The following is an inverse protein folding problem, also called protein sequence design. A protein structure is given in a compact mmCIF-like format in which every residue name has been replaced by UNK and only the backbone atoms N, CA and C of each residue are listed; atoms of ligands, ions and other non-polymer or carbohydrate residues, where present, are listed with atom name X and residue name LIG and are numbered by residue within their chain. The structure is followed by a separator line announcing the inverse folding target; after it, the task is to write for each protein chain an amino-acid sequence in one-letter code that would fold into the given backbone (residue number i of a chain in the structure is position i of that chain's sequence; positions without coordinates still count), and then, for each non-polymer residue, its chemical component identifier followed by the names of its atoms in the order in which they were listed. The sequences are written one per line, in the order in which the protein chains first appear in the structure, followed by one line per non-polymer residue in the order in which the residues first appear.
data_IF_571785712691
#
_entry.id   IF_571785712691
#
_cell.length_a   1.000
_cell.length_b   1.000
_cell.length_c   1.000
_cell.angle_alpha   90.00
_cell.angle_beta   90.00
_cell.angle_gamma   90.00
#
_symmetry.space_group_name_H-M   'P 1'
#
loop_
_entity.id
_entity.type
_entity.pdbx_description
1 polymer ?
#
# COMPACT_ATOMS: atom_id res chain seq x y z
N UNK A 1 20.47 -42.90 -8.02
CA UNK A 1 20.19 -42.20 -6.28
C UNK A 1 19.48 -40.54 -6.78
N UNK A 2 18.36 -40.92 -6.06
CA UNK A 2 17.80 -39.75 -6.38
C UNK A 2 17.35 -38.55 -5.16
N UNK A 3 18.88 -37.45 -5.60
CA UNK A 3 19.32 -36.49 -4.60
C UNK A 3 17.64 -35.67 -4.44
N UNK A 4 17.17 -35.94 -3.18
CA UNK A 4 16.46 -34.92 -2.80
C UNK A 4 16.60 -33.13 -3.01
N UNK A 5 16.12 -32.72 -3.62
CA UNK A 5 16.11 -30.97 -3.72
C UNK A 5 15.26 -31.14 -2.64
N UNK A 6 15.62 -30.81 -1.24
CA UNK A 6 14.41 -29.78 -0.01
C UNK A 6 14.49 -28.48 -0.43
N UNK A 7 13.67 -28.10 -0.93
CA UNK A 7 13.74 -26.52 -1.10
C UNK A 7 12.99 -25.73 0.37
N UNK A 8 13.76 -26.22 1.60
CA UNK A 8 13.45 -25.17 2.60
C UNK A 8 13.91 -23.54 2.06
N UNK A 9 13.13 -22.57 1.25
CA UNK A 9 13.49 -21.58 1.28
C UNK A 9 13.72 -20.91 3.08
N UNK A 10 15.07 -20.45 2.82
CA UNK A 10 15.64 -19.74 4.08
C UNK A 10 14.50 -19.18 4.88
N UNK A 11 15.20 -18.69 5.97
CA UNK A 11 13.76 -18.16 7.01
C UNK A 11 12.85 -16.83 6.33
N UNK A 12 11.85 -16.67 5.97
CA UNK A 12 11.66 -15.30 5.71
C UNK A 12 11.32 -14.57 6.86
N UNK A 13 12.31 -13.52 7.47
CA UNK A 13 11.94 -12.73 8.54
C UNK A 13 10.81 -11.59 8.75
N UNK A 14 10.85 -11.30 7.16
CA UNK A 14 9.21 -10.63 6.87
C UNK A 14 8.20 -11.28 7.13
N UNK A 15 8.14 -12.44 7.32
CA UNK A 15 6.72 -13.66 7.51
C UNK A 15 6.89 -13.91 8.92
N UNK A 16 7.82 -13.90 9.79
CA UNK A 16 8.50 -13.61 11.20
C UNK A 16 6.89 -12.84 12.08
N UNK A 17 5.45 -13.80 12.52
CA UNK A 17 5.20 -12.82 13.54
C UNK A 17 6.03 -12.01 14.64
N UNK A 18 5.93 -10.72 14.76
CA UNK A 18 6.76 -10.20 15.32
C UNK A 18 6.66 -9.87 16.67
N UNK A 19 5.60 -10.72 17.24
CA UNK A 19 4.95 -10.34 18.58
C UNK A 19 4.37 -12.02 18.64
N UNK A 20 4.92 -11.97 20.26
CA UNK A 20 4.08 -13.45 21.12
C UNK A 20 2.45 -12.88 20.71
N UNK A 21 1.97 -14.30 21.33
CA UNK A 21 0.29 -13.87 21.88
C UNK A 21 0.35 -13.46 23.10
N UNK A 22 1.30 -13.33 23.68
CA UNK A 22 1.02 -12.45 25.23
C UNK A 22 1.14 -10.86 25.01
N UNK A 23 2.09 -10.55 23.98
CA UNK A 23 2.47 -9.43 23.06
C UNK A 23 1.01 -8.97 22.86
N UNK A 24 0.66 -9.71 22.00
CA UNK A 24 -0.96 -9.39 21.37
C UNK A 24 -1.83 -9.14 21.79
N UNK A 25 -2.19 -10.24 22.82
CA UNK A 25 -3.08 -9.55 23.85
C UNK A 25 -3.16 -8.65 24.73
N UNK A 26 -1.67 -8.56 24.89
CA UNK A 26 -1.44 -6.73 25.84
C UNK A 26 -1.72 -6.03 24.85
N UNK A 27 -1.27 -5.57 23.51
CA UNK A 27 -1.40 -4.74 22.56
C UNK A 27 -3.08 -4.77 22.62
N UNK A 28 -3.78 -5.77 22.38
CA UNK A 28 -5.64 -5.60 22.27
C UNK A 28 -6.03 -5.07 23.42
N UNK A 29 -5.59 -5.29 24.51
CA UNK A 29 -6.33 -4.61 25.97
C UNK A 29 -6.32 -3.23 26.17
N UNK A 30 -4.55 -2.59 25.67
CA UNK A 30 -4.43 -1.60 25.28
C UNK A 30 -5.43 -0.21 24.42
N UNK A 31 -5.44 -1.03 23.05
CA UNK A 31 -6.47 -0.72 21.69
C UNK A 31 -7.59 -0.92 22.35
N UNK A 32 -8.46 -2.00 23.39
CA UNK A 32 -9.59 -1.89 23.63
C UNK A 32 -10.06 -0.06 25.12
N UNK A 33 -9.13 -0.60 25.84
CA UNK A 33 -8.45 0.88 26.34
C UNK A 33 -9.00 2.15 25.62
N UNK A 34 -8.14 2.60 25.13
CA UNK A 34 -8.41 3.88 24.11
C UNK A 34 -9.46 4.09 23.36
N UNK A 35 -10.01 3.08 22.62
CA UNK A 35 -11.16 3.26 21.75
C UNK A 35 -12.17 3.52 23.35
N UNK A 36 -12.62 2.58 24.24
CA UNK A 36 -13.23 3.39 25.22
C UNK A 36 -13.21 4.31 25.41
N UNK A 37 -12.11 5.21 26.02
CA UNK A 37 -11.87 6.42 26.70
C UNK A 37 -12.35 7.22 25.64
N UNK A 38 -11.67 7.22 23.85
CA UNK A 38 -11.99 8.04 23.06
C UNK A 38 -13.28 8.34 22.71
N UNK A 39 -14.01 6.99 22.97
CA UNK A 39 -15.63 6.95 22.76
C UNK A 39 -16.60 7.83 23.95
N UNK A 40 -16.10 7.27 25.07
CA UNK A 40 -16.17 8.02 25.99
C UNK A 40 -16.60 9.70 26.00
N UNK A 41 -15.27 10.08 25.60
CA UNK A 41 -15.28 11.58 25.31
C UNK A 41 -15.72 12.16 24.19
N UNK A 42 -16.58 11.49 23.09
CA UNK A 42 -17.00 11.70 22.28
C UNK A 42 -16.05 12.14 21.21
N UNK A 43 -15.28 11.84 20.86
CA UNK A 43 -13.79 12.64 20.09
C UNK A 43 -14.28 11.30 18.72
N UNK A 44 -14.71 10.37 18.97
CA UNK A 44 -15.05 9.38 17.66
C UNK A 44 -16.52 8.27 18.45
N UNK A 45 -17.03 7.76 17.34
CA UNK A 45 -17.95 7.16 17.72
C UNK A 45 -17.72 5.82 17.18
N UNK A 46 -18.29 4.01 17.61
CA UNK A 46 -18.20 3.38 16.84
C UNK A 46 -18.49 2.44 15.08
N UNK A 47 -19.50 3.80 15.02
CA UNK A 47 -20.27 3.81 13.62
C UNK A 47 -19.15 4.05 12.75
N UNK A 48 -18.73 5.26 13.30
CA UNK A 48 -17.33 5.81 12.17
C UNK A 48 -16.29 4.83 12.15
N UNK A 49 -15.88 4.21 13.20
CA UNK A 49 -14.53 3.29 13.03
C UNK A 49 -15.04 2.39 12.33
N UNK A 50 -16.03 1.74 12.39
CA UNK A 50 -16.29 0.62 11.61
C UNK A 50 -16.68 1.09 9.87
N UNK A 51 -17.58 2.23 9.52
CA UNK A 51 -17.45 2.59 8.55
C UNK A 51 -16.21 3.26 8.23
N UNK A 52 -14.73 3.41 8.83
CA UNK A 52 -14.07 3.59 8.29
C UNK A 52 -13.00 2.04 7.56
N UNK A 53 -13.21 1.06 8.65
CA UNK A 53 -12.87 -0.40 7.95
C UNK A 53 -13.29 -0.74 6.81
N UNK A 54 -14.80 -0.70 6.91
CA UNK A 54 -15.47 -0.61 5.62
C UNK A 54 -15.20 -0.34 4.37
N UNK A 55 -14.93 1.22 4.48
CA UNK A 55 -14.18 1.56 2.87
C UNK A 55 -12.59 1.16 2.57
N UNK A 56 -11.60 0.55 3.68
CA UNK A 56 -10.38 0.31 3.13
C UNK A 56 -10.35 -1.31 2.92
N UNK A 57 -11.24 -2.02 3.69
CA UNK A 57 -11.72 -3.61 3.05
C UNK A 57 -12.30 -3.72 2.01
N UNK A 58 -13.33 -3.20 1.33
CA UNK A 58 -14.29 -3.12 0.60
C UNK A 58 -14.24 -2.60 -0.44
N UNK A 59 -14.13 -1.50 -0.16
CA UNK A 59 -14.90 -0.63 -1.18
C UNK A 59 -13.08 0.47 -2.27
N UNK A 60 -11.92 0.33 -1.39
CA UNK A 60 -10.43 0.94 -1.68
C UNK A 60 -9.34 -0.13 -2.29
N UNK A 61 -8.56 0.01 -3.05
CA UNK A 61 -7.78 -1.50 -3.82
C UNK A 61 -7.59 -1.63 -4.95
N UNK A 62 -6.08 -2.14 -5.62
CA UNK A 62 -5.40 -2.01 -6.04
C UNK A 62 -6.26 -2.01 -7.83
N UNK A 63 -7.76 -2.67 -7.91
CA UNK A 63 -8.40 -2.47 -9.09
C UNK A 63 -9.07 -0.86 -9.78
N UNK A 64 -8.46 0.10 -8.75
CA UNK A 64 -9.30 1.23 -8.75
C UNK A 64 -7.79 1.65 -10.02
N UNK A 65 -6.37 1.60 -9.32
CA UNK A 65 -5.06 1.62 -10.63
C UNK A 65 -5.38 0.94 -11.92
N UNK A 66 -5.57 -0.05 -11.42
CA UNK A 66 -5.79 -1.21 -12.74
C UNK A 66 -6.77 -0.69 -13.37
N UNK A 67 -8.28 -0.10 -13.34
CA UNK A 67 -8.82 0.85 -14.47
C UNK A 67 -8.04 1.76 -14.91
N UNK A 68 -7.17 2.70 -14.58
CA UNK A 68 -6.87 3.92 -14.43
C UNK A 68 -5.79 3.61 -15.50
N UNK A 69 -5.19 2.49 -15.34
CA UNK A 69 -4.01 1.85 -15.91
C UNK A 69 -4.40 1.35 -17.41
N UNK A 70 -5.47 0.83 -17.61
CA UNK A 70 -5.88 -0.35 -19.03
C UNK A 70 -6.64 1.06 -19.58
N UNK A 71 -7.39 1.88 -19.05
CA UNK A 71 -7.67 2.85 -20.17
C UNK A 71 -6.31 3.62 -20.55
N UNK A 72 -5.72 4.33 -20.05
CA UNK A 72 -4.54 4.95 -20.51
C UNK A 72 -3.59 4.01 -21.69
N UNK A 73 -4.12 2.89 -21.73
CA UNK A 73 -3.68 2.01 -23.02
C UNK A 73 -3.61 1.94 -23.38
N UNK A 74 -5.42 1.77 -23.67
CA UNK A 74 -6.35 1.91 -25.29
C UNK A 74 -6.62 3.74 -25.29
N UNK A 75 -6.47 4.29 -24.76
CA UNK A 75 -7.04 6.01 -24.97
C UNK A 75 -5.61 6.77 -24.31
N UNK A 76 -5.48 7.32 -25.73
CA UNK A 76 -4.14 7.89 -25.82
C UNK A 76 -4.53 9.44 -24.97
N UNK A 77 -5.67 10.11 -25.52
CA UNK A 77 -6.05 11.35 -25.22
C UNK A 77 -5.99 11.17 -23.36
N UNK A 78 -6.58 10.11 -22.93
CA UNK A 78 -6.48 10.27 -21.55
C UNK A 78 -5.61 9.90 -21.06
N UNK A 79 -4.83 8.87 -21.46
CA UNK A 79 -3.01 8.86 -21.46
C UNK A 79 -2.71 10.07 -21.03
N UNK A 80 -2.59 11.38 -21.93
CA UNK A 80 -2.22 12.58 -21.90
C UNK A 80 -2.36 13.45 -21.05
N UNK A 81 -4.11 13.57 -20.68
CA UNK A 81 -4.26 13.56 -19.76
C UNK A 81 -3.55 13.14 -18.42
N UNK A 82 -3.55 12.04 -18.17
CA UNK A 82 -3.19 11.51 -16.97
C UNK A 82 -1.54 11.77 -16.67
N UNK A 83 -0.68 12.42 -17.53
CA UNK A 83 0.33 12.30 -17.00
C UNK A 83 0.37 13.73 -17.00
N UNK A 84 -0.36 14.78 -17.21
CA UNK A 84 -0.41 16.74 -17.36
C UNK A 84 -1.17 16.79 -15.90
N UNK A 85 -2.20 15.96 -15.52
CA UNK A 85 -2.82 15.73 -14.40
C UNK A 85 -3.49 14.76 -13.30
N UNK A 86 -2.74 13.98 -13.23
CA UNK A 86 -2.79 12.73 -12.55
C UNK A 86 -4.18 12.86 -11.81
N UNK A 87 -4.45 13.65 -10.77
CA UNK A 87 -5.68 14.14 -9.81
C UNK A 87 -6.69 14.15 -10.35
N UNK A 88 -6.66 15.12 -11.66
CA UNK A 88 -7.74 15.32 -12.83
C UNK A 88 -8.28 13.89 -13.34
N UNK A 89 -7.66 13.64 -13.84
CA UNK A 89 -7.75 12.41 -14.60
C UNK A 89 -7.85 10.61 -13.33
N UNK A 90 -7.59 10.70 -13.04
CA UNK A 90 -8.05 9.75 -12.16
C UNK A 90 -9.64 9.73 -11.58
N UNK A 91 -9.96 11.28 -11.12
CA UNK A 91 -10.65 11.87 -10.90
C UNK A 91 -12.35 11.33 -11.67
N UNK A 92 -12.23 11.22 -12.88
CA UNK A 92 -13.33 10.58 -14.26
C UNK A 92 -13.54 9.48 -14.07
N UNK A 93 -12.97 8.83 -13.22
CA UNK A 93 -13.38 7.24 -12.36
C UNK A 93 -13.71 7.19 -11.30
N UNK A 94 -14.06 8.59 -10.42
CA UNK A 94 -14.45 8.86 -9.28
C UNK A 94 -13.43 8.50 -8.31
N UNK A 95 -12.38 8.17 -8.66
CA UNK A 95 -11.71 8.13 -7.34
C UNK A 95 -10.60 9.04 -6.99
N UNK A 96 -10.51 9.51 -5.60
CA UNK A 96 -9.46 10.06 -5.08
C UNK A 96 -9.94 10.32 -3.57
N UNK A 97 -9.38 11.40 -3.08
CA UNK A 97 -9.57 11.60 -1.67
C UNK A 97 -7.96 11.57 -1.12
N UNK A 98 -8.63 10.91 0.84
CA UNK A 98 -7.33 10.93 1.49
C UNK A 98 -5.95 10.32 1.05
N UNK A 99 -4.93 10.43 1.11
CA UNK A 99 -3.34 10.12 0.83
C UNK A 99 -3.53 9.84 -0.81
N UNK A 100 -4.39 10.64 -1.85
CA UNK A 100 -4.25 11.07 -2.98
C UNK A 100 -4.85 12.31 -3.43
N UNK A 101 -4.71 13.33 -3.04
CA UNK A 101 -4.87 14.67 -2.95
C UNK A 101 -4.24 14.77 -4.16
N UNK A 102 -2.89 15.06 -4.37
CA UNK A 102 -2.19 15.51 -4.95
C UNK A 102 -1.59 14.20 -5.61
N UNK A 103 -2.02 14.04 -6.86
CA UNK A 103 -1.25 12.71 -7.70
C UNK A 103 -0.33 13.12 -8.88
N UNK A 104 0.92 12.17 -9.16
CA UNK A 104 1.60 12.29 -10.38
C UNK A 104 1.83 10.84 -10.51
N UNK A 105 1.66 10.79 -11.92
CA UNK A 105 1.66 9.43 -12.57
C UNK A 105 2.84 9.53 -12.78
N UNK A 106 3.89 8.33 -13.11
CA UNK A 106 5.20 8.40 -13.94
C UNK A 106 5.63 7.17 -14.61
N UNK A 107 5.33 7.34 -15.76
CA UNK A 107 5.12 6.28 -17.19
C UNK A 107 6.67 5.49 -17.11
N UNK A 108 6.71 4.54 -17.38
CA UNK A 108 7.49 3.31 -17.79
C UNK A 108 7.48 2.92 -19.22
N UNK A 109 8.71 3.51 -19.46
CA UNK A 109 9.22 3.27 -21.08
C UNK A 109 10.23 2.14 -21.57
N UNK A 110 10.97 2.01 -22.61
CA UNK A 110 11.93 1.18 -22.59
C UNK A 110 13.00 1.39 -22.23
N UNK A 111 13.37 2.35 -21.95
CA UNK A 111 14.56 2.77 -21.18
C UNK A 111 14.39 3.41 -20.00
N UNK A 112 13.06 3.33 -19.27
CA UNK A 112 12.75 3.75 -18.03
C UNK A 112 11.96 3.15 -17.36
N UNK A 113 12.52 2.65 -15.96
CA UNK A 113 11.55 1.98 -14.60
C UNK A 113 11.38 2.61 -13.58
N UNK A 114 10.31 2.84 -13.30
CA UNK A 114 10.14 3.67 -12.35
C UNK A 114 9.34 3.03 -11.06
N UNK A 115 10.07 3.25 -9.73
CA UNK A 115 9.99 2.20 -8.31
C UNK A 115 9.55 3.75 -7.94
N UNK A 116 8.59 3.31 -6.31
CA UNK A 116 7.66 4.79 -5.77
C UNK A 116 8.28 3.76 -4.07
N UNK A 117 8.48 4.72 -3.24
CA UNK A 117 8.79 4.55 -1.77
C UNK A 117 8.62 5.34 -1.06
N UNK A 118 8.91 5.32 0.53
CA UNK A 118 8.35 6.46 1.63
C UNK A 118 9.47 5.72 2.39
N UNK A 119 10.39 6.50 1.96
CA UNK A 119 11.91 5.77 3.28
C UNK A 119 11.48 6.77 4.67
N UNK A 120 10.84 7.76 4.90
CA UNK A 120 10.79 7.88 6.19
C UNK A 120 9.62 7.63 6.98
N UNK A 121 8.51 6.83 6.39
CA UNK A 121 7.02 6.58 6.97
C UNK A 121 6.72 5.18 6.33
N UNK A 122 5.53 5.49 5.47
CA UNK A 122 4.64 4.73 4.75
C UNK A 122 3.95 5.16 3.08
N UNK A 123 4.10 6.72 3.03
CA UNK A 123 3.14 7.39 2.45
C UNK A 123 2.86 6.11 0.79
N UNK A 124 1.43 6.48 0.32
CA UNK A 124 0.90 5.67 -0.49
C UNK A 124 -0.44 5.98 -1.33
N UNK A 125 -0.61 5.57 -2.59
CA UNK A 125 -1.59 6.13 -2.85
C UNK A 125 -3.01 5.44 -2.91
N UNK A 126 -3.53 5.67 -1.45
CA UNK A 126 -4.68 5.19 -0.96
C UNK A 126 -5.73 4.96 -1.84
N UNK A 127 -6.51 6.21 -3.16
CA UNK A 127 -7.53 6.24 -3.65
C UNK A 127 -6.90 5.06 -4.97
N UNK A 128 -6.47 4.53 -5.60
CA UNK A 128 -5.98 3.84 -6.55
C UNK A 128 -5.24 2.65 -6.38
N UNK A 129 -4.53 2.45 -4.74
CA UNK A 129 -4.03 1.28 -4.71
C UNK A 129 -3.95 0.40 -3.17
N UNK A 130 -4.96 1.31 -2.57
CA UNK A 130 -5.47 1.08 -0.99
C UNK A 130 -4.50 1.22 -0.33
N UNK A 131 -4.68 0.38 1.02
CA UNK A 131 -3.76 0.19 2.12
C UNK A 131 -2.45 -0.37 1.74
N UNK A 132 -1.19 -0.24 2.10
CA UNK A 132 0.18 -0.65 1.68
C UNK A 132 0.18 -1.94 2.18
N UNK A 133 0.90 -2.61 1.58
CA UNK A 133 1.20 -3.76 2.04
C UNK A 133 2.33 -3.85 3.18
N UNK A 134 2.52 -5.01 4.16
CA UNK A 134 3.22 -4.56 5.10
C UNK A 134 4.64 -4.36 4.60
N UNK A 135 4.79 -5.48 3.78
CA UNK A 135 6.38 -5.13 3.42
C UNK A 135 7.09 -3.68 2.57
N UNK A 136 6.39 -2.89 2.36
CA UNK A 136 6.30 -1.35 1.57
C UNK A 136 6.69 -0.78 2.77
N UNK A 137 5.82 -0.99 4.31
CA UNK A 137 5.85 -0.19 5.49
C UNK A 137 7.40 -0.18 6.12
N UNK A 138 7.54 -1.46 6.20
CA UNK A 138 8.54 -1.93 6.80
C UNK A 138 10.36 -1.47 6.25
N UNK A 139 11.07 -1.44 7.47
CA UNK A 139 12.26 -1.03 6.91
C UNK A 139 13.54 -1.51 5.58
N UNK A 140 13.23 -3.03 5.57
CA UNK A 140 13.96 -3.90 4.70
C UNK A 140 13.69 -3.30 3.35
N UNK A 141 12.61 -2.91 3.04
CA UNK A 141 12.42 -2.18 1.69
C UNK A 141 12.43 -1.01 1.61
N UNK A 142 12.61 -0.36 2.96
CA UNK A 142 12.38 1.61 2.86
C UNK A 142 13.89 2.00 3.16
N UNK A 143 14.66 1.32 3.25
CA UNK A 143 15.94 1.46 3.70
C UNK A 143 17.10 0.84 2.21
N UNK A 144 16.56 0.50 1.72
CA UNK A 144 17.14 -0.10 0.29
C UNK A 144 17.01 0.31 -1.23
N UNK A 145 15.69 0.49 -1.13
CA UNK A 145 15.59 0.95 -2.68
C UNK A 145 15.68 2.21 -3.49
N UNK A 146 16.09 3.37 -2.39
CA UNK A 146 16.64 4.45 -2.99
C UNK A 146 18.05 3.80 -2.62
N UNK A 147 19.23 3.13 -2.64
CA UNK A 147 20.14 3.42 -3.09
C UNK A 147 20.69 1.73 -3.37
N UNK A 148 20.01 0.47 -3.25
CA UNK A 148 20.25 -0.84 -4.28
C UNK A 148 18.90 -0.86 -4.53
N UNK A 149 18.23 -0.23 -5.74
CA UNK A 149 17.23 -0.69 -6.06
C UNK A 149 16.80 -2.14 -6.93
N UNK A 150 18.18 -2.02 -7.84
CA UNK A 150 18.32 -3.47 -8.64
C UNK A 150 18.26 -4.21 -7.91
N UNK A 151 18.98 -4.32 -7.07
CA UNK A 151 19.21 -5.05 -6.03
C UNK A 151 18.03 -6.00 -5.21
N UNK A 152 16.85 -5.04 -4.87
CA UNK A 152 15.57 -4.58 -3.95
C UNK A 152 14.23 -5.66 -5.34
N UNK A 153 14.48 -5.35 -6.30
CA UNK A 153 13.94 -5.63 -7.42
C UNK A 153 14.41 -7.28 -8.00
N UNK A 154 15.53 -7.23 -8.01
CA UNK A 154 15.44 -8.82 -8.00
C UNK A 154 15.18 -9.87 -6.84
N UNK A 155 15.12 -9.49 -5.40
CA UNK A 155 14.25 -9.97 -4.67
C UNK A 155 13.16 -10.49 -4.95
N UNK A 156 12.29 -9.89 -6.12
CA UNK A 156 11.03 -9.56 -6.24
C UNK A 156 10.78 -10.78 -7.43
N UNK A 157 11.71 -11.07 -8.07
CA UNK A 157 11.84 -12.06 -9.61
C UNK A 157 12.26 -11.23 -10.71
#
# INVERSE_FOLDING_TARGET
MSEKHHHEGGPKPHLEKRRTDTETRALEERVRKLEEALTSWGVVSKEALDRVVEIYENDLGPLNGAKVVARAWVDEAYRQRLLEDATKAIREFGFGGLQGEHMVVVENTLTVHNVVSCTLCSCYPWPVLGLPPTWYKEAPYRSRIAFDPRGVLREFG
#
